data_IF_356544357536
#
_entry.id   IF_356544357536
#
_cell.length_a   1.000
_cell.length_b   1.000
_cell.length_c   1.000
_cell.angle_alpha   90.00
_cell.angle_beta   90.00
_cell.angle_gamma   90.00
#
_symmetry.space_group_name_H-M   'P 1'
#
loop_
_entity.id
_entity.type
_entity.pdbx_description
1 polymer ?
#
# COMPACT_ATOMS: atom_id res chain seq x y z
N UNK A 1 -22.71 6.66 5.18
CA UNK A 1 -21.70 6.91 4.31
C UNK A 1 -22.10 7.38 2.63
N UNK A 2 -22.83 8.72 2.73
CA UNK A 2 -23.13 8.98 1.87
C UNK A 2 -23.73 10.70 1.84
N UNK A 3 -22.82 11.49 2.44
CA UNK A 3 -23.37 13.07 2.45
C UNK A 3 -22.10 14.06 1.82
N UNK A 4 -21.47 13.57 1.00
CA UNK A 4 -20.26 14.21 0.73
C UNK A 4 -19.80 14.23 -1.14
N UNK A 5 -20.62 12.93 -1.41
CA UNK A 5 -21.02 12.23 -2.73
C UNK A 5 -21.56 13.29 -3.77
N UNK A 6 -22.64 14.33 -3.39
CA UNK A 6 -23.92 14.34 -4.28
C UNK A 6 -23.56 16.00 -4.46
N UNK A 7 -22.69 17.16 -4.13
CA UNK A 7 -22.61 18.28 -4.76
C UNK A 7 -21.17 17.89 -5.19
N UNK A 8 -20.24 18.21 -6.41
CA UNK A 8 -21.12 19.07 -7.71
C UNK A 8 -20.90 18.13 -8.53
N UNK A 9 -22.10 18.17 -9.51
CA UNK A 9 -22.19 17.75 -10.64
C UNK A 9 -21.93 19.16 -11.34
N UNK A 10 -20.78 19.32 -12.03
CA UNK A 10 -20.71 20.36 -13.24
C UNK A 10 -21.18 19.30 -14.68
N UNK A 11 -22.26 19.71 -14.89
CA UNK A 11 -23.21 19.96 -15.82
C UNK A 11 -22.71 20.71 -16.35
N UNK A 12 -22.44 20.44 -17.79
CA UNK A 12 -21.54 21.53 -18.76
C UNK A 12 -23.01 21.62 -19.73
N UNK A 13 -23.83 22.37 -20.04
CA UNK A 13 -24.94 22.55 -20.62
C UNK A 13 -24.62 23.10 -21.62
N UNK A 14 -24.50 22.10 -22.71
CA UNK A 14 -23.99 22.34 -24.27
C UNK A 14 -25.39 22.88 -24.44
N UNK A 15 -25.99 23.74 -24.84
CA UNK A 15 -26.78 23.84 -25.94
C UNK A 15 -27.29 23.19 -26.88
N UNK A 16 -28.29 22.66 -27.81
CA UNK A 16 -28.03 22.27 -29.63
C UNK A 16 -28.69 22.78 -30.13
N UNK A 17 -27.72 23.57 -31.15
CA UNK A 17 -28.87 24.22 -32.54
C UNK A 17 -27.69 24.38 -33.09
N UNK A 18 -27.30 23.31 -34.02
CA UNK A 18 -27.07 23.16 -35.25
C UNK A 18 -26.17 23.90 -36.41
N UNK A 19 -24.99 22.64 -36.22
CA UNK A 19 -24.73 22.91 -38.27
C UNK A 19 -23.76 24.43 -39.00
N UNK A 20 -22.95 24.09 -38.70
CA UNK A 20 -21.95 24.29 -40.32
C UNK A 20 -20.77 24.19 -40.98
N UNK A 21 -20.00 23.73 -41.73
CA UNK A 21 -18.78 23.37 -42.11
C UNK A 21 -17.84 22.73 -41.04
N UNK A 22 -17.00 21.63 -41.32
CA UNK A 22 -15.98 21.07 -42.04
C UNK A 22 -14.77 21.83 -42.43
N UNK A 23 -13.70 22.27 -41.73
CA UNK A 23 -12.59 21.64 -42.28
C UNK A 23 -11.34 22.08 -41.46
N UNK A 24 -11.30 21.25 -40.64
CA UNK A 24 -10.12 21.48 -39.16
C UNK A 24 -9.62 20.57 -38.74
N UNK A 25 -10.16 18.98 -39.63
CA UNK A 25 -9.52 17.62 -38.73
C UNK A 25 -8.53 16.80 -38.82
N UNK A 26 -7.14 18.17 -38.90
CA UNK A 26 -6.13 17.70 -39.24
C UNK A 26 -4.81 18.56 -38.57
N UNK A 27 -4.98 19.16 -37.72
CA UNK A 27 -3.92 20.06 -37.21
C UNK A 27 -3.91 19.81 -35.21
N UNK A 28 -4.67 18.92 -34.91
CA UNK A 28 -4.35 18.72 -33.26
C UNK A 28 -4.67 17.24 -33.06
N UNK A 29 -3.75 16.59 -33.75
CA UNK A 29 -2.76 15.28 -33.03
C UNK A 29 -1.69 15.67 -32.19
N UNK A 30 -1.96 16.46 -31.64
CA UNK A 30 -0.78 17.21 -30.71
C UNK A 30 -0.58 16.43 -29.44
N UNK A 31 0.69 15.73 -29.05
CA UNK A 31 0.51 14.47 -27.92
C UNK A 31 -0.25 15.14 -27.07
N UNK A 32 -1.38 13.81 -27.10
CA UNK A 32 -2.46 13.20 -26.01
C UNK A 32 -2.19 12.57 -25.30
N UNK A 33 -0.07 12.44 -24.59
CA UNK A 33 0.13 11.98 -23.67
C UNK A 33 1.66 12.70 -23.37
N UNK A 34 1.55 13.00 -21.75
CA UNK A 34 2.42 14.14 -21.17
C UNK A 34 1.35 15.28 -21.18
N UNK A 35 0.10 15.50 -20.57
CA UNK A 35 -0.66 16.03 -19.68
C UNK A 35 -0.63 16.05 -18.16
N UNK A 36 0.38 14.89 -17.67
CA UNK A 36 0.36 14.88 -16.43
C UNK A 36 -0.31 16.07 -15.80
N UNK A 37 -1.51 16.13 -15.58
CA UNK A 37 -1.76 17.53 -14.95
C UNK A 37 -0.76 18.05 -13.78
N UNK A 38 -0.12 19.58 -13.84
CA UNK A 38 1.72 19.58 -13.17
C UNK A 38 0.89 19.36 -11.76
N UNK A 39 1.38 18.94 -11.17
CA UNK A 39 1.12 18.53 -9.50
C UNK A 39 1.81 19.53 -9.16
N UNK A 40 0.55 20.98 -8.22
CA UNK A 40 1.17 21.85 -7.52
C UNK A 40 2.38 21.00 -6.67
N UNK A 41 3.48 22.34 -6.64
CA UNK A 41 4.74 22.37 -5.64
C UNK A 41 3.95 21.75 -4.33
N UNK A 42 4.62 21.05 -3.44
CA UNK A 42 4.21 21.39 -1.96
C UNK A 42 5.82 21.09 -1.36
N UNK A 43 5.63 21.79 -0.34
CA UNK A 43 6.39 21.38 0.57
C UNK A 43 6.22 20.19 1.73
N UNK A 44 6.94 19.24 2.39
CA UNK A 44 6.79 18.45 4.06
C UNK A 44 7.04 19.71 4.80
N UNK A 45 6.14 19.39 5.64
CA UNK A 45 7.08 20.35 6.56
C UNK A 45 7.42 19.07 7.73
N UNK A 46 8.46 18.68 7.71
CA UNK A 46 9.01 17.97 8.76
C UNK A 46 9.29 18.56 10.15
N UNK A 47 10.21 17.74 10.56
CA UNK A 47 10.85 18.38 12.29
C UNK A 47 11.70 19.71 12.21
N UNK A 48 12.43 19.40 11.02
CA UNK A 48 13.86 20.14 10.74
C UNK A 48 13.45 21.73 10.17
N UNK A 49 12.01 21.07 9.23
CA UNK A 49 11.30 22.50 8.06
C UNK A 49 11.08 23.95 9.17
N UNK A 50 11.48 25.03 8.85
CA UNK A 50 11.73 26.30 9.79
C UNK A 50 10.01 26.41 9.00
N UNK A 51 8.94 26.67 9.87
CA UNK A 51 7.57 26.74 9.42
C UNK A 51 7.53 28.40 10.54
N UNK A 52 7.22 29.84 10.13
CA UNK A 52 7.45 30.37 11.45
C UNK A 52 5.75 30.34 12.08
N UNK A 53 4.64 30.37 11.12
CA UNK A 53 3.31 30.12 11.64
C UNK A 53 3.07 28.86 12.30
N UNK A 54 3.68 27.93 12.27
CA UNK A 54 3.31 26.73 13.50
C UNK A 54 4.13 26.57 14.30
N UNK A 55 4.08 25.74 15.28
CA UNK A 55 4.92 25.80 16.71
C UNK A 55 4.83 23.98 17.03
N UNK A 56 4.95 23.76 18.05
CA UNK A 56 5.04 22.25 18.69
C UNK A 56 3.98 22.40 19.75
N UNK A 57 3.07 21.64 20.39
CA UNK A 57 2.22 21.88 21.12
C UNK A 57 3.02 20.70 22.22
N UNK A 58 2.51 20.74 23.32
CA UNK A 58 3.20 19.93 24.34
C UNK A 58 2.92 18.03 24.58
N UNK A 59 2.07 18.14 22.80
CA UNK A 59 2.00 16.49 22.61
C UNK A 59 2.95 16.19 21.47
N UNK A 60 3.71 17.22 21.08
CA UNK A 60 4.89 16.49 19.72
C UNK A 60 4.35 17.27 18.60
N UNK A 61 2.72 18.10 18.78
CA UNK A 61 2.33 18.12 17.40
C UNK A 61 2.69 19.43 16.80
N UNK A 62 3.06 19.86 15.56
CA UNK A 62 2.82 20.85 14.94
C UNK A 62 1.13 21.16 14.97
N UNK A 63 0.72 22.64 14.99
CA UNK A 63 0.12 23.28 15.47
C UNK A 63 0.09 24.77 15.01
N UNK A 64 -1.12 25.32 14.38
CA UNK A 64 -0.72 26.85 14.02
C UNK A 64 -0.54 27.66 15.25
N UNK A 65 0.33 28.31 15.51
CA UNK A 65 0.41 29.46 16.27
C UNK A 65 -0.77 30.46 16.70
N UNK A 66 -1.18 30.88 17.90
CA UNK A 66 -1.90 32.28 17.99
C UNK A 66 -2.03 32.85 17.14
N UNK A 67 -3.01 33.28 16.25
CA UNK A 67 -3.11 34.66 15.48
C UNK A 67 -2.76 35.85 15.85
N UNK A 68 -2.60 35.89 17.54
CA UNK A 68 -2.01 37.51 17.77
C UNK A 68 -0.34 37.28 18.27
N UNK A 69 -0.16 35.95 17.67
CA UNK A 69 1.68 36.12 17.86
C UNK A 69 1.86 35.84 16.59
N UNK A 70 1.28 36.10 15.58
CA UNK A 70 1.91 36.23 14.20
C UNK A 70 2.72 37.76 13.94
N UNK A 71 3.46 37.63 13.57
CA UNK A 71 4.48 38.83 13.38
C UNK A 71 3.96 39.52 12.24
N UNK A 72 3.00 39.18 11.53
CA UNK A 72 2.52 39.87 9.92
C UNK A 72 1.27 40.61 11.05
N UNK A 73 1.63 42.14 10.86
CA UNK A 73 0.69 42.91 10.71
C UNK A 73 -0.86 42.91 10.34
N UNK A 74 -1.17 41.86 9.44
CA UNK A 74 -2.04 41.40 8.52
C UNK A 74 -1.68 40.11 8.28
N UNK A 75 -2.61 39.24 8.59
CA UNK A 75 -3.32 38.15 8.57
C UNK A 75 -4.84 37.45 8.87
N UNK A 76 -4.96 36.75 7.25
CA UNK A 76 -6.25 35.77 7.63
C UNK A 76 -5.79 34.45 7.34
N UNK A 77 -7.08 33.85 8.52
CA UNK A 77 -6.61 32.14 8.38
C UNK A 77 -8.24 31.18 8.15
N UNK A 78 -8.33 31.00 7.37
CA UNK A 78 -9.36 29.85 7.09
C UNK A 78 -9.01 28.15 7.24
N UNK A 79 -9.17 27.82 8.21
CA UNK A 79 -9.23 26.58 9.04
C UNK A 79 -10.18 25.78 8.90
N UNK A 80 -10.51 24.78 8.06
CA UNK A 80 -11.37 23.75 7.73
C UNK A 80 -11.09 22.27 9.04
N UNK A 81 -11.92 22.52 10.05
CA UNK A 81 -12.01 20.76 10.75
C UNK A 81 -13.44 20.26 9.85
N UNK A 82 -12.48 19.53 9.19
CA UNK A 82 -13.43 18.34 8.53
C UNK A 82 -13.82 16.93 9.19
N UNK A 83 -14.75 16.29 9.30
CA UNK A 83 -15.24 15.20 10.00
C UNK A 83 -13.95 14.05 9.72
N UNK A 84 -13.46 13.97 11.28
CA UNK A 84 -12.11 12.30 11.41
C UNK A 84 -11.05 13.42 10.51
N UNK A 85 -10.35 13.47 11.44
CA UNK A 85 -8.46 13.64 11.16
C UNK A 85 -8.13 14.70 10.05
N UNK A 86 -8.75 15.28 9.23
CA UNK A 86 -8.60 16.13 8.66
C UNK A 86 -8.53 17.48 9.21
N UNK A 87 -7.34 18.22 8.84
CA UNK A 87 -7.10 19.58 8.97
C UNK A 87 -6.68 20.12 8.01
N UNK A 88 -7.51 21.35 6.89
CA UNK A 88 -6.89 22.44 6.12
C UNK A 88 -6.65 23.80 6.82
N UNK A 89 -6.01 24.74 6.29
CA UNK A 89 -5.90 25.93 6.25
C UNK A 89 -5.27 26.80 5.63
N UNK A 90 -5.96 27.83 5.01
CA UNK A 90 -5.03 28.40 4.49
C UNK A 90 -4.93 29.68 4.91
N UNK A 91 -3.57 30.17 4.84
CA UNK A 91 -2.68 31.26 5.68
C UNK A 91 -2.56 32.19 5.18
N UNK A 92 -3.33 33.66 4.70
CA UNK A 92 -2.64 34.67 4.10
C UNK A 92 -1.79 35.93 4.97
N UNK A 93 -0.99 36.02 4.08
CA UNK A 93 -0.06 37.07 5.04
C UNK A 93 0.62 38.24 4.47
N UNK A 94 0.67 39.38 4.89
CA UNK A 94 1.33 40.81 4.43
C UNK A 94 2.97 40.64 4.55
N UNK A 95 3.97 40.73 3.68
CA UNK A 95 4.92 40.53 3.57
C UNK A 95 5.73 41.40 2.66
N UNK A 96 6.51 42.12 3.47
CA UNK A 96 7.01 43.29 2.69
C UNK A 96 6.24 44.04 1.21
N UNK A 97 4.87 44.83 1.46
CA UNK A 97 4.16 45.67 1.28
C UNK A 97 3.37 44.17 0.23
N UNK A 98 3.42 42.89 0.64
CA UNK A 98 2.65 42.08 -0.66
C UNK A 98 1.93 40.92 0.14
N UNK A 99 0.78 40.61 -0.61
CA UNK A 99 0.48 39.10 0.21
C UNK A 99 1.16 37.74 -0.08
N UNK A 100 1.03 37.44 0.31
CA UNK A 100 1.75 35.57 0.32
C UNK A 100 0.33 35.15 1.02
N UNK A 101 0.07 33.79 0.18
CA UNK A 101 -0.96 32.39 0.62
C UNK A 101 -0.40 31.20 0.31
N UNK A 102 -0.41 30.17 1.48
CA UNK A 102 -0.51 29.01 1.65
C UNK A 102 -1.60 28.39 2.05
N UNK A 103 -1.87 27.24 1.46
CA UNK A 103 -2.53 25.94 1.90
C UNK A 103 -1.59 25.23 2.56
N UNK A 104 -2.60 24.91 3.48
CA UNK A 104 -1.67 23.26 4.53
C UNK A 104 -2.55 22.36 5.01
N UNK A 105 -2.40 21.21 4.48
CA UNK A 105 -3.20 19.87 4.52
C UNK A 105 -2.47 19.30 5.50
N UNK A 106 -3.14 18.94 6.32
CA UNK A 106 -2.59 18.09 7.71
C UNK A 106 -3.63 17.09 7.76
N UNK A 107 -2.95 15.90 7.16
CA UNK A 107 -3.40 14.52 7.67
C UNK A 107 -3.30 14.07 9.06
N UNK A 108 -4.42 14.63 9.92
CA UNK A 108 -4.22 13.79 11.23
C UNK A 108 -4.30 12.01 10.98
N UNK A 109 -3.26 11.83 12.34
CA UNK A 109 -3.63 10.33 11.97
C UNK A 109 -5.44 9.79 12.36
N UNK A 110 -5.53 9.42 11.87
CA UNK A 110 -7.11 8.37 11.80
C UNK A 110 -6.81 8.35 14.11
N UNK A 111 -7.07 8.80 14.98
CA UNK A 111 -6.92 8.19 16.22
C UNK A 111 -5.55 7.01 16.48
N UNK A 112 -4.66 6.87 17.14
CA UNK A 112 -4.34 5.73 17.63
C UNK A 112 -5.38 4.75 17.97
N UNK A 113 -5.92 4.10 17.22
CA UNK A 113 -5.97 2.72 16.95
C UNK A 113 -4.69 2.18 17.28
N UNK A 114 -4.95 1.45 18.47
CA UNK A 114 -3.56 0.75 19.04
C UNK A 114 -4.00 -0.32 17.36
N UNK A 115 -3.24 -0.08 16.39
CA UNK A 115 -3.02 -0.50 15.49
C UNK A 115 -1.40 -0.74 15.59
N UNK A 116 -0.77 -1.84 16.77
CA UNK A 116 0.05 -2.41 17.14
C UNK A 116 0.38 -3.62 15.58
N UNK A 117 -0.51 -3.24 14.41
CA UNK A 117 -0.58 -4.63 14.13
C UNK A 117 -0.30 -3.86 12.00
N UNK A 118 0.20 -3.17 12.12
CA UNK A 118 0.91 -3.26 10.87
C UNK A 118 2.08 -2.97 10.17
N UNK A 119 3.14 -3.80 10.21
CA UNK A 119 4.26 -4.37 9.98
C UNK A 119 4.39 -4.53 8.42
N UNK A 120 3.40 -3.66 7.33
CA UNK A 120 3.65 -3.88 5.98
C UNK A 120 4.02 -2.84 5.91
N UNK A 121 5.03 -3.29 5.16
CA UNK A 121 6.77 -2.37 5.18
C UNK A 121 6.55 -1.33 3.67
N UNK A 122 5.34 -1.16 3.34
CA UNK A 122 5.28 0.28 2.42
C UNK A 122 3.94 1.21 2.87
N UNK A 123 3.90 1.56 4.64
CA UNK A 123 3.64 2.94 4.60
C UNK A 123 4.14 4.18 3.75
N UNK A 124 4.03 4.33 2.91
CA UNK A 124 5.03 5.70 2.65
C UNK A 124 4.43 6.42 3.63
N UNK A 125 5.50 6.64 4.74
CA UNK A 125 5.28 7.00 6.17
C UNK A 125 4.81 9.00 5.91
N UNK A 126 3.81 9.08 5.56
CA UNK A 126 3.33 10.37 6.06
C UNK A 126 3.56 10.46 7.65
N UNK A 127 4.66 10.63 8.15
CA UNK A 127 4.99 10.62 9.19
C UNK A 127 4.14 11.65 10.25
N UNK A 128 3.48 11.32 11.41
CA UNK A 128 2.72 11.58 12.38
C UNK A 128 2.81 13.39 12.43
N UNK A 129 3.86 14.08 11.65
CA UNK A 129 4.10 15.44 11.74
C UNK A 129 3.84 16.03 10.81
N UNK A 130 3.23 15.73 9.61
CA UNK A 130 3.60 16.44 8.32
C UNK A 130 2.46 17.30 7.78
N UNK A 131 2.38 18.22 8.26
CA UNK A 131 1.69 19.10 6.72
C UNK A 131 2.40 18.88 5.16
N UNK A 132 1.32 19.16 4.66
CA UNK A 132 1.98 19.62 3.18
C UNK A 132 1.45 21.09 3.09
N UNK A 133 2.55 21.77 2.80
CA UNK A 133 2.99 23.51 2.53
C UNK A 133 2.33 23.89 0.82
N UNK A 134 1.54 23.87 0.41
CA UNK A 134 1.05 24.54 -1.18
C UNK A 134 0.98 26.15 -1.10
N UNK A 135 2.33 26.25 -2.06
CA UNK A 135 1.91 27.73 -2.06
C UNK A 135 0.73 28.41 -3.34
N UNK A 136 0.22 29.19 -2.90
CA UNK A 136 -1.15 29.75 -3.95
C UNK A 136 -0.22 30.96 -4.61
N UNK A 137 -0.01 30.44 -5.83
CA UNK A 137 0.16 31.24 -6.91
C UNK A 137 -0.11 31.95 -7.96
N UNK A 138 -1.17 31.42 -8.02
CA UNK A 138 -2.19 30.95 -9.54
C UNK A 138 -3.74 32.19 -9.06
N UNK A 139 -3.75 32.17 -7.93
CA UNK A 139 -4.91 33.70 -7.51
C UNK A 139 -4.35 35.33 -7.55
N UNK A 140 -5.13 35.97 -7.66
CA UNK A 140 -5.05 37.65 -7.34
C UNK A 140 -4.85 37.70 -5.88
N UNK A 141 -4.15 37.82 -5.17
CA UNK A 141 -4.60 37.45 -3.32
C UNK A 141 -4.97 39.35 -3.11
N UNK A 142 -4.46 40.31 -3.79
CA UNK A 142 -4.70 41.63 -3.82
C UNK A 142 -6.48 41.70 -4.01
N UNK A 143 -6.76 41.36 -4.93
CA UNK A 143 -8.37 41.20 -5.25
C UNK A 143 -9.00 40.34 -4.03
N UNK A 144 -8.53 39.11 -3.52
CA UNK A 144 -9.22 38.27 -2.52
C UNK A 144 -9.46 38.81 -1.49
N UNK A 145 -8.33 39.60 -0.85
CA UNK A 145 -8.12 40.37 0.57
C UNK A 145 -9.38 41.56 0.25
N UNK A 146 -9.62 42.13 -0.70
CA UNK A 146 -10.17 43.42 -0.76
C UNK A 146 -11.72 42.42 -0.76
N UNK A 147 -12.27 41.65 -1.50
CA UNK A 147 -12.85 41.20 -1.75
C UNK A 147 -13.61 40.49 0.05
N UNK A 148 -12.28 39.67 0.77
CA UNK A 148 -12.78 38.99 2.02
C UNK A 148 -13.33 40.52 2.72
N UNK A 149 -12.74 41.97 3.01
CA UNK A 149 -12.84 42.82 3.64
C UNK A 149 -14.16 43.74 3.24
N UNK A 150 -14.60 43.68 2.09
CA UNK A 150 -16.08 44.05 1.59
C UNK A 150 -17.04 43.03 1.56
N UNK A 151 -16.74 41.65 2.07
CA UNK A 151 -17.84 41.08 2.94
C UNK A 151 -17.74 40.74 4.53
N UNK A 152 -17.13 41.84 4.99
CA UNK A 152 -17.22 42.53 6.66
C UNK A 152 -16.96 41.31 7.14
N UNK A 153 -15.65 40.77 7.07
CA UNK A 153 -14.75 39.58 8.04
C UNK A 153 -14.14 39.88 9.22
N UNK A 154 -14.17 41.35 9.48
CA UNK A 154 -13.39 41.98 10.50
C UNK A 154 -14.68 42.07 11.41
N UNK A 155 -16.04 42.27 11.31
CA UNK A 155 -17.43 42.56 12.07
C UNK A 155 -18.26 41.09 11.83
N UNK A 156 -18.34 40.47 10.77
CA UNK A 156 -18.90 39.18 11.50
C UNK A 156 -19.11 38.29 12.46
N UNK A 157 -20.22 38.04 13.11
CA UNK A 157 -20.58 37.51 14.44
C UNK A 157 -20.23 36.01 14.22
N UNK A 158 -20.31 34.85 15.44
CA UNK A 158 -20.17 33.70 15.34
C UNK A 158 -21.49 33.14 14.94
N UNK A 159 -21.89 32.21 13.87
CA UNK A 159 -22.87 32.11 13.37
C UNK A 159 -23.64 31.48 14.55
N UNK A 160 -23.43 30.62 15.46
CA UNK A 160 -23.92 30.32 17.03
C UNK A 160 -24.67 31.60 17.55
N UNK A 161 -24.05 32.69 17.77
CA UNK A 161 -24.61 33.62 18.25
C UNK A 161 -26.01 34.42 17.61
N UNK A 162 -25.95 33.94 16.21
CA UNK A 162 -27.19 34.09 15.04
C UNK A 162 -28.12 33.33 15.27
N UNK A 163 -27.72 32.13 15.12
CA UNK A 163 -28.61 30.83 15.48
C UNK A 163 -28.42 29.99 16.99
N UNK A 164 -29.33 30.12 17.38
CA UNK A 164 -29.65 29.59 18.51
C UNK A 164 -29.32 27.82 18.75
N UNK A 165 -29.58 27.20 18.09
CA UNK A 165 -29.40 25.49 17.77
C UNK A 165 -27.61 25.36 17.81
N UNK A 166 -27.45 24.47 18.69
CA UNK A 166 -26.28 23.96 18.72
C UNK A 166 -25.86 23.63 17.39
N UNK A 167 -24.56 23.72 16.65
CA UNK A 167 -24.24 23.54 15.35
C UNK A 167 -23.28 23.21 15.22
N UNK A 168 -22.46 22.15 14.73
CA UNK A 168 -21.53 22.15 14.28
C UNK A 168 -20.44 22.89 12.89
N UNK A 169 -19.62 23.96 13.47
CA UNK A 169 -19.29 24.60 12.26
C UNK A 169 -17.72 23.71 12.44
N UNK A 170 -17.62 23.33 10.73
CA UNK A 170 -16.42 22.84 10.14
C UNK A 170 -15.44 24.18 10.30
N UNK A 171 -15.55 25.04 9.84
CA UNK A 171 -15.06 26.15 9.11
C UNK A 171 -14.78 27.50 10.32
N UNK A 172 -13.57 27.66 10.51
CA UNK A 172 -13.43 28.98 11.46
C UNK A 172 -12.64 30.02 10.57
N UNK A 173 -12.59 31.12 10.81
CA UNK A 173 -11.90 32.32 10.29
C UNK A 173 -11.08 32.85 11.35
N UNK A 174 -10.35 32.98 11.46
CA UNK A 174 -9.49 34.24 12.12
C UNK A 174 -8.33 34.68 11.43
N UNK A 175 -8.43 36.54 12.33
CA UNK A 175 -7.74 37.30 11.15
C UNK A 175 -7.36 38.22 12.35
N UNK A 176 -6.41 38.67 11.88
CA UNK A 176 -5.24 40.08 12.34
C UNK A 176 -5.09 41.17 11.87
N UNK A 177 -5.21 42.01 11.67
CA UNK A 177 -5.57 43.56 10.73
C UNK A 177 -5.33 44.39 11.34
N UNK A 178 -4.09 45.48 11.65
CA UNK A 178 -3.25 46.42 11.58
C UNK A 178 -3.71 46.01 13.23
N UNK A 179 -3.49 45.33 14.28
CA UNK A 179 -3.19 44.60 15.34
C UNK A 179 -4.55 44.30 15.84
N UNK A 180 -5.65 44.43 15.21
CA UNK A 180 -6.84 44.25 15.89
C UNK A 180 -7.09 42.87 15.62
N UNK A 181 -7.56 41.08 16.38
CA UNK A 181 -7.47 40.53 16.41
C UNK A 181 -9.31 40.10 16.31
N UNK A 182 -9.08 38.83 15.91
CA UNK A 182 -10.39 38.26 16.14
C UNK A 182 -10.68 36.95 15.39
N UNK A 183 -12.01 36.36 15.38
CA UNK A 183 -12.15 34.99 14.78
C UNK A 183 -13.80 34.93 15.11
N UNK A 184 -14.20 34.39 14.01
CA UNK A 184 -15.60 33.68 14.00
C UNK A 184 -16.09 32.27 13.40
N UNK A 185 -16.75 31.38 13.63
CA UNK A 185 -17.09 30.08 13.24
C UNK A 185 -18.41 30.44 12.22
N UNK A 186 -18.42 29.43 11.07
CA UNK A 186 -19.63 29.17 10.24
C UNK A 186 -19.12 27.71 9.91
N UNK A 187 -20.08 27.46 9.33
CA UNK A 187 -20.42 25.88 8.82
C UNK A 187 -21.13 26.02 7.20
N UNK A 188 -21.28 25.16 6.41
CA UNK A 188 -22.12 24.57 5.38
C UNK A 188 -23.46 25.53 5.50
N UNK A 189 -23.83 26.39 4.53
CA UNK A 189 -24.87 27.61 4.63
C UNK A 189 -26.15 26.68 4.40
N UNK A 190 -26.38 25.74 3.87
CA UNK A 190 -27.07 25.25 3.32
C UNK A 190 -28.68 24.98 3.94
N UNK A 191 -28.43 24.48 5.67
CA UNK A 191 -30.04 24.84 6.40
C UNK A 191 -29.98 26.29 6.55
N UNK A 192 -29.02 26.85 7.73
CA UNK A 192 -29.14 28.46 7.66
C UNK A 192 -30.03 29.48 6.72
N UNK A 193 -29.04 29.16 5.13
CA UNK A 193 -29.20 29.90 4.10
C UNK A 193 -30.53 29.48 3.73
N UNK A 194 -30.96 28.13 3.49
CA UNK A 194 -32.59 27.59 3.43
C UNK A 194 -33.59 28.69 4.05
N UNK A 195 -33.45 28.29 5.44
CA UNK A 195 -34.68 28.82 6.31
C UNK A 195 -34.41 30.64 6.25
N UNK A 196 -33.36 31.26 6.16
CA UNK A 196 -33.18 32.36 6.10
C UNK A 196 -32.51 33.37 5.00
N UNK A 197 -33.04 32.66 3.66
CA UNK A 197 -31.87 33.87 2.72
C UNK A 197 -31.53 35.09 2.32
N UNK A 198 -32.86 35.58 2.98
CA UNK A 198 -32.66 37.30 2.95
C UNK A 198 -31.60 38.01 4.15
N UNK A 199 -30.88 37.20 5.13
CA UNK A 199 -30.59 37.73 6.28
C UNK A 199 -28.88 38.05 5.65
N UNK A 200 -28.82 39.63 5.85
CA UNK A 200 -27.34 39.97 4.80
C UNK A 200 -25.90 39.36 5.43
N UNK A 201 -25.88 38.92 6.36
CA UNK A 201 -25.10 38.21 7.29
C UNK A 201 -24.82 36.71 6.58
N UNK A 202 -25.46 35.73 5.86
CA UNK A 202 -25.34 34.79 5.33
C UNK A 202 -24.98 35.11 3.95
N UNK A 203 -25.05 35.90 3.57
CA UNK A 203 -24.48 36.22 1.65
C UNK A 203 -23.38 36.34 1.86
N UNK A 204 -22.42 37.23 3.53
CA UNK A 204 -21.33 37.60 3.36
C UNK A 204 -20.51 35.64 3.73
N UNK A 205 -21.21 35.40 4.41
CA UNK A 205 -20.93 33.68 4.88
C UNK A 205 -20.69 32.96 3.32
N UNK A 206 -21.42 33.02 2.38
CA UNK A 206 -22.12 32.19 1.30
C UNK A 206 -20.43 33.00 0.54
N UNK A 207 -20.28 34.16 0.22
CA UNK A 207 -19.50 34.77 0.03
C UNK A 207 -18.18 34.03 -0.05
N UNK A 208 -17.82 34.41 1.41
CA UNK A 208 -16.39 33.51 1.89
C UNK A 208 -16.03 32.73 1.37
N UNK A 209 -17.21 31.35 1.84
CA UNK A 209 -17.12 29.97 1.33
C UNK A 209 -17.10 30.11 -0.08
N UNK A 210 -17.15 30.25 -1.18
CA UNK A 210 -17.24 30.33 -2.37
C UNK A 210 -15.72 31.15 -2.86
N UNK A 211 -15.05 32.34 -2.47
CA UNK A 211 -14.10 32.66 -2.64
C UNK A 211 -12.92 31.70 -1.92
N UNK A 212 -12.94 30.89 -1.03
CA UNK A 212 -12.58 29.77 0.12
C UNK A 212 -12.22 28.68 -0.90
N UNK A 213 -13.14 27.80 -1.60
CA UNK A 213 -13.02 26.79 -2.08
C UNK A 213 -11.98 26.67 -3.84
N UNK A 214 -12.84 28.66 -4.05
CA UNK A 214 -11.97 28.60 -5.54
C UNK A 214 -10.68 28.16 -5.25
N UNK A 215 -9.92 28.84 -3.74
CA UNK A 215 -8.70 29.40 -3.68
C UNK A 215 -7.82 27.39 -3.60
N UNK A 216 -8.69 26.41 -2.69
CA UNK A 216 -8.37 25.51 -2.17
C UNK A 216 -8.68 24.52 -3.13
N UNK A 217 -9.83 24.23 -3.99
CA UNK A 217 -10.37 23.01 -4.48
C UNK A 217 -9.78 22.19 -5.78
N UNK A 218 -8.13 22.97 -5.99
CA UNK A 218 -7.30 22.67 -6.99
C UNK A 218 -5.90 21.35 -6.32
N UNK A 219 -5.62 22.08 -4.95
CA UNK A 219 -5.10 21.64 -4.21
C UNK A 219 -5.63 20.90 -3.38
N UNK A 220 -6.51 20.42 -2.93
CA UNK A 220 -7.84 19.79 -2.37
C UNK A 220 -7.65 18.20 -3.67
N UNK A 221 -7.96 18.26 -4.62
CA UNK A 221 -8.31 17.48 -5.39
C UNK A 221 -6.96 16.73 -5.91
N UNK A 222 -6.17 17.42 -5.72
CA UNK A 222 -4.19 16.82 -6.00
C UNK A 222 -4.30 15.94 -4.85
N UNK A 223 -4.32 16.72 -3.90
CA UNK A 223 -4.41 16.06 -2.23
C UNK A 223 -5.23 13.99 -2.58
N UNK A 224 -6.33 14.73 -2.98
CA UNK A 224 -7.38 13.31 -3.14
C UNK A 224 -6.44 12.44 -4.11
N UNK A 225 -6.43 12.93 -5.12
CA UNK A 225 -6.19 11.93 -6.36
C UNK A 225 -4.58 10.97 -5.93
N UNK A 226 -3.46 11.78 -4.81
CA UNK A 226 -2.36 10.95 -4.58
C UNK A 226 -3.01 9.97 -3.69
N UNK A 227 -3.88 10.19 -2.87
CA UNK A 227 -4.92 9.19 -1.69
C UNK A 227 -5.58 8.24 -2.51
N UNK A 228 -5.76 8.67 -3.24
CA UNK A 228 -6.77 7.52 -4.28
C UNK A 228 -6.02 6.61 -5.02
N UNK A 229 -4.36 7.24 -5.60
CA UNK A 229 -3.72 6.09 -6.24
C UNK A 229 -3.02 5.00 -5.21
N UNK A 230 -2.00 5.76 -4.20
CA UNK A 230 -1.81 5.02 -2.91
C UNK A 230 -2.72 4.38 -2.08
N UNK A 231 -4.18 4.26 -2.31
CA UNK A 231 -4.92 3.28 -1.83
C UNK A 231 -5.24 2.31 -2.93
N UNK A 232 -5.13 2.74 -4.30
CA UNK A 232 -4.89 2.05 -5.66
C UNK A 232 -3.96 1.01 -5.14
N UNK A 233 -2.62 1.76 -5.27
CA UNK A 233 -1.31 0.77 -5.10
C UNK A 233 -0.90 0.03 -3.89
N UNK A 234 -1.81 -0.25 -2.88
CA UNK A 234 -2.02 -0.62 -1.72
C UNK A 234 -2.66 -2.21 -1.99
N UNK A 235 -4.04 -1.66 -2.55
CA UNK A 235 -5.27 -2.49 -2.96
C UNK A 235 -4.59 -3.62 -3.92
N UNK A 236 -4.01 -3.24 -5.03
CA UNK A 236 -3.06 -3.55 -6.37
C UNK A 236 -2.00 -4.61 -5.74
N UNK A 237 -1.19 -4.65 -4.75
CA UNK A 237 0.01 -5.07 -4.10
C UNK A 237 -0.09 -6.18 -2.85
N UNK A 238 -1.50 -6.06 -2.42
CA UNK A 238 -2.08 -7.02 -1.43
C UNK A 238 -3.21 -7.64 -0.88
N UNK A 239 -3.37 -9.27 -1.45
CA UNK A 239 -5.03 -9.59 -1.24
C UNK A 239 -4.79 -10.37 0.14
N UNK A 240 -5.82 -9.83 1.08
CA UNK A 240 -6.16 -10.51 2.19
C UNK A 240 -6.76 -11.40 1.87
N UNK A 241 -5.94 -13.15 2.35
CA UNK A 241 -6.85 -14.06 2.51
C UNK A 241 -7.94 -14.30 3.67
N UNK A 242 -6.58 -13.46 5.10
CA UNK A 242 -7.31 -13.47 6.24
C UNK A 242 -7.13 -12.23 6.77
N UNK A 243 -7.69 -10.97 7.15
CA UNK A 243 -7.18 -9.50 7.41
C UNK A 243 -6.69 -10.00 8.75
N UNK A 244 -5.82 -8.80 9.53
CA UNK A 244 -4.84 -8.73 10.72
C UNK A 244 -5.89 -8.87 11.95
N UNK A 245 -5.93 -10.22 12.83
CA UNK A 245 -6.38 -9.32 14.10
C UNK A 245 -5.37 -8.79 14.74
N UNK A 246 -5.98 -8.83 16.45
CA UNK A 246 -5.80 -7.94 17.49
C UNK A 246 -4.04 -8.21 17.69
N UNK A 247 -3.21 -9.46 17.55
CA UNK A 247 -1.98 -9.69 17.31
C UNK A 247 -1.17 -9.71 16.01
N UNK A 248 -1.69 -8.96 15.07
CA UNK A 248 -0.89 -8.94 14.05
C UNK A 248 -0.86 -9.87 12.78
N UNK A 249 -1.66 -11.26 13.39
CA UNK A 249 -1.54 -12.20 12.42
C UNK A 249 -2.44 -11.73 11.13
N UNK A 250 -1.73 -12.22 10.35
CA UNK A 250 -2.71 -11.91 8.59
C UNK A 250 -2.20 -12.95 8.01
N UNK A 251 -3.35 -13.19 6.61
CA UNK A 251 -2.94 -14.19 6.06
C UNK A 251 -3.43 -13.75 4.85
N UNK A 252 -1.95 -13.65 3.33
CA UNK A 252 -2.37 -12.57 2.34
C UNK A 252 -1.39 -13.34 1.19
N UNK A 253 -1.88 -12.86 -0.21
CA UNK A 253 -1.28 -13.02 -1.25
C UNK A 253 -0.22 -11.15 -1.30
N UNK A 254 1.38 -11.97 -1.42
CA UNK A 254 2.26 -10.83 -1.93
C UNK A 254 2.47 -10.95 -3.50
N UNK A 255 1.63 -9.72 -3.94
CA UNK A 255 2.25 -9.41 -5.16
C UNK A 255 3.28 -8.72 -5.91
N UNK A 256 4.05 -8.47 -4.78
CA UNK A 256 5.54 -7.64 -4.88
C UNK A 256 6.65 -8.81 -5.45
N UNK A 257 6.60 -9.36 -6.74
CA UNK A 257 7.50 -10.34 -7.08
C UNK A 257 9.24 -9.55 -7.29
N UNK A 258 9.96 -8.45 -7.60
CA UNK A 258 10.39 -8.18 -7.61
C UNK A 258 11.69 -7.10 -6.75
N UNK A 259 10.63 -7.07 -5.47
CA UNK A 259 11.10 -6.46 -4.07
C UNK A 259 10.93 -7.40 -2.76
N UNK A 260 10.33 -8.37 -3.00
CA UNK A 260 9.87 -8.80 -1.43
C UNK A 260 10.52 -10.16 -1.06
N UNK A 261 11.31 -9.73 0.21
CA UNK A 261 12.01 -10.35 1.50
C UNK A 261 11.35 -12.13 1.29
N UNK A 262 10.10 -12.17 1.26
CA UNK A 262 9.65 -13.59 1.15
C UNK A 262 9.95 -14.06 -0.04
N UNK A 263 9.80 -14.10 -1.30
CA UNK A 263 10.34 -14.57 -2.55
C UNK A 263 11.93 -14.97 -1.57
N UNK A 264 12.47 -13.64 -1.89
CA UNK A 264 13.96 -13.40 -2.06
C UNK A 264 14.46 -15.15 -1.09
N UNK A 265 13.39 -15.03 0.30
CA UNK A 265 14.12 -16.12 1.57
C UNK A 265 13.67 -17.62 1.23
N UNK A 266 12.80 -17.96 0.70
CA UNK A 266 12.55 -19.16 0.16
C UNK A 266 13.06 -19.49 -1.19
N UNK A 267 13.66 -18.82 -2.09
CA UNK A 267 14.45 -19.07 -3.33
C UNK A 267 15.94 -19.34 -2.97
N UNK A 268 16.47 -18.20 -1.79
CA UNK A 268 17.64 -18.67 -1.36
C UNK A 268 18.58 -19.56 -0.76
N UNK A 269 19.36 -20.70 -1.36
CA UNK A 269 19.95 -22.17 -0.90
C UNK A 269 21.28 -21.68 -0.59
N UNK A 270 21.97 -20.77 0.15
CA UNK A 270 23.10 -20.78 0.18
C UNK A 270 23.54 -21.01 1.77
N UNK A 271 22.06 -21.51 2.86
CA UNK A 271 22.21 -21.66 4.21
C UNK A 271 22.69 -22.73 4.39
N UNK A 272 22.52 -23.70 3.02
CA UNK A 272 22.08 -25.30 3.49
C UNK A 272 23.31 -26.29 3.39
N UNK A 273 24.20 -25.69 3.03
CA UNK A 273 25.67 -26.70 2.87
C UNK A 273 26.65 -26.17 3.99
N UNK A 274 26.72 -25.01 4.15
CA UNK A 274 27.81 -23.82 5.85
C UNK A 274 27.44 -24.62 7.15
N UNK A 275 25.83 -25.43 7.20
CA UNK A 275 25.36 -25.77 8.49
C UNK A 275 25.73 -26.83 9.24
N UNK A 276 26.26 -27.13 10.28
CA UNK A 276 26.67 -28.04 11.49
C UNK A 276 25.91 -28.88 11.71
N UNK A 277 24.93 -29.06 11.58
CA UNK A 277 23.73 -30.24 11.32
C UNK A 277 23.79 -31.08 10.35
N UNK A 278 23.69 -30.08 8.63
CA UNK A 278 23.84 -30.81 7.69
C UNK A 278 25.52 -31.43 7.76
N UNK A 279 26.36 -30.49 8.08
CA UNK A 279 27.87 -31.63 8.06
C UNK A 279 27.75 -32.90 8.93
N UNK A 280 27.49 -33.20 10.25
CA UNK A 280 27.19 -34.03 10.93
C UNK A 280 26.64 -34.93 10.43
N UNK A 281 25.07 -34.82 10.04
CA UNK A 281 24.22 -35.69 9.31
C UNK A 281 25.18 -36.36 8.03
N UNK A 282 25.69 -35.22 7.13
CA UNK A 282 26.32 -35.92 5.79
C UNK A 282 27.72 -37.11 6.32
N UNK A 283 28.08 -36.63 7.98
CA UNK A 283 29.37 -37.82 8.21
C UNK A 283 28.57 -38.74 8.49
N UNK A 284 27.41 -39.15 8.90
CA UNK A 284 26.53 -39.98 9.17
C UNK A 284 25.80 -40.88 7.85
N UNK A 285 26.05 -40.43 6.94
CA UNK A 285 26.18 -41.16 5.54
C UNK A 285 27.29 -41.94 4.96
N UNK A 286 28.38 -41.49 5.45
CA UNK A 286 29.49 -42.18 5.02
C UNK A 286 29.60 -43.68 5.00
N UNK A 287 28.84 -44.64 6.44
CA UNK A 287 29.00 -45.66 5.89
C UNK A 287 27.87 -46.64 5.08
N UNK A 288 26.70 -45.72 4.37
CA UNK A 288 26.01 -46.34 3.34
C UNK A 288 26.47 -45.62 2.03
N UNK A 289 27.28 -44.81 2.16
CA UNK A 289 28.07 -44.55 0.72
C UNK A 289 28.72 -45.49 0.44
N UNK A 290 27.99 -46.27 -0.55
CA UNK A 290 28.20 -47.68 -1.33
C UNK A 290 29.69 -46.57 -1.62
N UNK A 291 30.92 -47.47 -2.17
CA UNK A 291 32.29 -47.38 -2.92
C UNK A 291 32.33 -46.58 -3.98
N UNK A 292 30.99 -46.53 -4.45
CA UNK A 292 31.18 -45.44 -5.37
C UNK A 292 31.45 -44.01 -5.27
N UNK A 293 32.90 -44.08 -5.91
CA UNK A 293 33.36 -42.84 -5.92
C UNK A 293 33.49 -41.80 -6.94
N UNK A 294 32.28 -42.72 -8.02
CA UNK A 294 31.88 -41.28 -8.89
C UNK A 294 30.40 -40.86 -8.65
N UNK A 295 30.53 -39.71 -9.04
CA UNK A 295 29.43 -38.73 -9.07
C UNK A 295 28.38 -39.12 -9.51
N UNK A 296 27.03 -39.67 -9.17
CA UNK A 296 26.00 -39.65 -9.66
C UNK A 296 25.23 -38.85 -11.15
N UNK A 297 25.19 -38.78 -12.13
CA UNK A 297 24.56 -38.74 -13.00
C UNK A 297 23.10 -38.06 -12.69
N UNK A 298 22.76 -36.99 -12.79
CA UNK A 298 21.22 -36.78 -12.08
C UNK A 298 20.25 -35.98 -13.38
N UNK A 299 21.51 -36.35 -14.82
CA UNK A 299 20.83 -35.61 -16.13
C UNK A 299 20.25 -34.49 -15.97
N UNK A 300 18.93 -34.30 -16.27
CA UNK A 300 18.16 -32.88 -16.88
C UNK A 300 17.48 -32.80 -15.21
N UNK A 301 17.48 -33.30 -14.33
CA UNK A 301 16.97 -33.47 -13.45
C UNK A 301 17.43 -31.96 -12.56
N UNK A 302 16.76 -30.38 -12.31
CA UNK A 302 16.80 -29.84 -11.26
C UNK A 302 17.15 -30.44 -10.18
N UNK A 303 18.30 -28.97 -9.39
CA UNK A 303 18.54 -29.30 -8.35
C UNK A 303 18.06 -29.09 -7.08
N UNK A 304 17.42 -27.98 -7.36
CA UNK A 304 16.31 -27.24 -6.02
C UNK A 304 15.04 -27.36 -6.49
N UNK A 305 14.29 -27.48 -5.39
CA UNK A 305 12.81 -27.51 -5.37
C UNK A 305 11.70 -26.87 -4.43
N UNK A 306 10.99 -26.10 -4.87
CA UNK A 306 10.33 -25.49 -3.97
C UNK A 306 9.04 -25.81 -4.10
N UNK A 307 8.31 -26.69 -2.65
CA UNK A 307 6.77 -26.87 -2.83
C UNK A 307 5.65 -25.58 -3.41
N UNK A 308 4.85 -26.40 -3.79
CA UNK A 308 3.61 -25.47 -4.43
C UNK A 308 2.62 -25.95 -3.83
N UNK A 309 1.31 -24.78 -3.18
CA UNK A 309 0.31 -24.78 -2.76
C UNK A 309 -0.98 -24.17 -3.56
N UNK A 310 -2.00 -25.18 -3.79
CA UNK A 310 -3.09 -24.70 -4.67
C UNK A 310 -4.24 -23.94 -3.43
N UNK A 311 -4.31 -23.02 -4.23
CA UNK A 311 -5.96 -22.48 -3.37
C UNK A 311 -6.53 -21.48 -4.59
N UNK A 312 -7.59 -21.94 -4.74
CA UNK A 312 -8.76 -21.22 -5.65
C UNK A 312 -8.32 -21.66 -7.19
N UNK A 313 -7.66 -23.09 -7.01
CA UNK A 313 -7.49 -23.97 -8.78
C UNK A 313 -5.84 -22.91 -9.27
N UNK A 314 -5.23 -21.98 -8.28
CA UNK A 314 -3.84 -21.45 -8.47
C UNK A 314 -2.84 -21.68 -7.69
N UNK A 315 -1.69 -22.08 -8.38
CA UNK A 315 -0.29 -22.42 -7.67
C UNK A 315 0.56 -21.35 -6.86
N UNK A 316 0.89 -21.53 -5.64
CA UNK A 316 1.23 -20.30 -5.07
C UNK A 316 2.71 -20.96 -4.12
N UNK A 317 3.78 -20.11 -4.06
CA UNK A 317 4.57 -20.37 -2.59
C UNK A 317 4.01 -20.05 -1.45
N UNK A 318 4.30 -20.53 -0.37
CA UNK A 318 4.04 -20.56 0.85
C UNK A 318 5.29 -20.10 1.83
N UNK A 319 5.61 -18.40 2.77
CA UNK A 319 5.37 -18.38 3.60
C UNK A 319 5.00 -18.68 5.06
N UNK A 320 5.33 -20.00 5.84
CA UNK A 320 4.87 -20.23 6.89
C UNK A 320 4.95 -19.25 7.79
N UNK A 321 3.85 -19.44 8.65
CA UNK A 321 4.16 -18.65 10.11
C UNK A 321 4.97 -19.05 11.35
N UNK A 322 5.95 -20.02 10.99
CA UNK A 322 6.88 -20.81 11.88
C UNK A 322 8.31 -20.60 11.42
N UNK A 323 7.89 -19.58 9.54
CA UNK A 323 9.56 -19.35 8.85
C UNK A 323 9.88 -20.60 8.06
N UNK A 324 9.76 -21.82 8.63
CA UNK A 324 10.37 -22.70 8.45
C UNK A 324 9.96 -22.96 6.42
N UNK A 325 11.41 -23.03 5.90
CA UNK A 325 11.42 -23.07 4.79
C UNK A 325 11.15 -24.28 3.74
N UNK A 326 10.38 -24.89 3.51
CA UNK A 326 10.02 -26.51 2.92
C UNK A 326 10.70 -26.05 1.72
N UNK A 327 11.74 -26.98 1.53
CA UNK A 327 13.01 -27.08 0.07
C UNK A 327 13.67 -28.35 0.09
N UNK A 328 13.76 -28.73 -1.38
CA UNK A 328 14.59 -29.64 -1.34
C UNK A 328 15.46 -29.65 -1.96
N UNK A 329 16.49 -30.37 -2.07
CA UNK A 329 18.01 -29.55 -2.73
C UNK A 329 19.11 -31.32 -2.85
N UNK A 330 19.58 -30.55 -4.55
CA UNK A 330 20.66 -32.06 -4.21
C UNK A 330 21.65 -31.49 -4.69
N UNK A 331 22.67 -32.02 -4.24
CA UNK A 331 24.11 -31.64 -3.65
C UNK A 331 25.22 -32.71 -3.80
N UNK A 332 25.24 -32.95 -5.20
CA UNK A 332 25.98 -34.26 -5.82
C UNK A 332 25.39 -35.52 -5.38
N UNK A 333 26.20 -36.26 -4.68
CA UNK A 333 25.09 -37.76 -4.00
C UNK A 333 24.28 -37.54 -2.93
N UNK A 334 24.09 -36.18 -2.51
CA UNK A 334 23.11 -36.01 -1.41
C UNK A 334 22.02 -35.17 -1.56
N UNK A 335 20.63 -36.03 -0.82
CA UNK A 335 19.24 -35.52 -0.92
C UNK A 335 19.19 -34.54 0.40
N UNK A 336 18.98 -33.22 0.26
CA UNK A 336 18.79 -32.86 1.40
C UNK A 336 17.39 -32.12 1.33
N UNK A 337 16.26 -32.67 2.62
CA UNK A 337 15.45 -31.90 2.60
C UNK A 337 14.79 -31.32 4.03
N UNK A 338 14.46 -30.04 3.62
CA UNK A 338 14.25 -29.17 4.51
C UNK A 338 12.69 -28.97 4.86
N UNK A 339 12.38 -29.10 6.25
CA UNK A 339 11.09 -29.05 6.71
C UNK A 339 11.37 -28.28 8.13
N UNK A 340 10.64 -28.26 9.12
CA UNK A 340 10.61 -28.99 10.19
C UNK A 340 12.14 -29.06 11.13
N UNK A 341 12.37 -30.16 10.34
CA UNK A 341 13.02 -30.30 10.73
C UNK A 341 14.23 -31.31 9.16
N UNK A 342 15.75 -30.70 9.54
CA UNK A 342 16.23 -30.86 7.98
C UNK A 342 16.27 -32.18 8.09
N UNK A 343 15.86 -33.10 6.71
CA UNK A 343 16.59 -34.64 6.76
C UNK A 343 17.61 -34.41 5.61
N UNK A 344 18.62 -35.83 5.95
CA UNK A 344 19.96 -35.81 5.17
C UNK A 344 19.71 -37.42 3.97
N UNK A 345 19.58 -37.69 2.56
CA UNK A 345 19.67 -39.20 2.62
C UNK A 345 20.92 -38.97 1.66
N UNK A 346 21.54 -40.01 1.26
CA UNK A 346 22.34 -40.29 0.34
C UNK A 346 21.46 -40.74 -0.74
N UNK A 347 21.84 -40.07 -2.40
CA UNK A 347 21.20 -40.64 -3.55
C UNK A 347 22.30 -41.67 -3.94
N UNK A 348 21.28 -43.11 -4.55
CA UNK A 348 22.25 -43.93 -4.97
C UNK A 348 21.77 -44.37 -6.14
N UNK A 349 20.53 -43.73 -6.63
CA UNK A 349 20.53 -44.29 -8.04
C UNK A 349 19.29 -43.11 -8.99
N UNK A 350 19.33 -42.31 -9.54
CA UNK A 350 18.61 -41.71 -10.78
C UNK A 350 18.65 -42.27 -12.23
N UNK A 351 17.23 -42.74 -12.72
CA UNK A 351 17.03 -43.09 -13.39
C UNK A 351 15.94 -42.39 -14.19
N UNK A 352 16.43 -42.21 -15.61
CA UNK A 352 15.37 -41.77 -16.25
C UNK A 352 14.44 -42.85 -17.40
N UNK A 353 13.05 -42.99 -16.94
CA UNK A 353 12.12 -43.49 -17.70
C UNK A 353 11.52 -43.09 -19.02
N UNK A 354 11.64 -41.91 -18.99
CA UNK A 354 10.89 -41.53 -20.25
C UNK A 354 11.33 -39.68 -19.86
N UNK A 355 11.03 -38.54 -20.74
CA UNK A 355 11.38 -37.37 -20.91
C UNK A 355 11.02 -36.88 -19.53
N UNK A 356 10.14 -37.48 -18.88
CA UNK A 356 9.27 -36.34 -17.81
C UNK A 356 9.47 -37.03 -16.61
N UNK A 357 9.58 -38.30 -16.58
CA UNK A 357 9.58 -38.99 -15.08
C UNK A 357 11.36 -39.61 -14.84
N UNK A 358 11.46 -39.62 -13.61
CA UNK A 358 12.71 -39.93 -13.68
C UNK A 358 12.31 -40.83 -11.85
N UNK A 359 12.71 -42.09 -11.79
CA UNK A 359 12.86 -42.59 -10.90
C UNK A 359 14.37 -42.65 -9.59
N UNK A 360 14.13 -42.54 -8.27
CA UNK A 360 14.89 -41.84 -7.68
C UNK A 360 14.74 -43.11 -6.07
N UNK A 361 16.36 -43.87 -6.05
CA UNK A 361 16.34 -44.29 -4.88
C UNK A 361 17.23 -43.31 -3.75
N UNK A 362 16.99 -43.50 -2.77
CA UNK A 362 18.12 -42.78 -1.61
C UNK A 362 17.88 -43.37 -0.82
N UNK A 363 19.21 -43.41 0.08
CA UNK A 363 19.16 -44.14 2.04
C UNK A 363 19.55 -43.02 2.70
N UNK A 364 18.80 -43.58 3.76
CA UNK A 364 18.72 -42.38 4.93
C UNK A 364 19.61 -42.61 6.25
N UNK A 365 20.20 -41.65 6.75
CA UNK A 365 20.98 -42.06 8.17
C UNK A 365 20.98 -43.53 8.82
N UNK A 366 19.81 -43.88 8.37
CA UNK A 366 19.69 -45.65 9.33
C UNK A 366 19.88 -46.39 8.71
N UNK A 367 19.80 -46.53 7.20
CA UNK A 367 20.52 -47.66 6.59
C UNK A 367 19.06 -47.70 5.32
N UNK A 368 17.86 -47.38 5.65
CA UNK A 368 16.54 -47.94 5.11
C UNK A 368 16.66 -47.07 3.91
N UNK A 369 16.50 -47.58 3.13
CA UNK A 369 16.00 -47.46 1.35
C UNK A 369 14.99 -46.71 1.22
N UNK A 370 14.59 -45.72 0.26
CA UNK A 370 13.59 -44.92 -0.32
C UNK A 370 13.65 -44.81 -1.89
N UNK A 371 12.76 -45.38 -2.50
CA UNK A 371 11.90 -45.06 -3.88
C UNK A 371 10.76 -44.09 -3.93
N UNK A 372 11.34 -43.22 -4.99
CA UNK A 372 10.25 -42.22 -5.03
C UNK A 372 10.78 -41.87 -6.68
N UNK A 373 9.25 -41.18 -7.26
CA UNK A 373 9.38 -40.73 -8.47
C UNK A 373 9.23 -39.29 -8.55
N UNK A 374 9.97 -38.15 -9.58
CA UNK A 374 9.45 -37.23 -9.84
C UNK A 374 8.98 -37.28 -11.44
N UNK A 375 7.61 -37.11 -11.41
CA UNK A 375 7.05 -36.34 -12.86
C UNK A 375 6.69 -35.07 -13.13
N UNK A 376 7.54 -34.80 -14.42
CA UNK A 376 7.11 -33.04 -15.06
C UNK A 376 5.60 -33.26 -15.65
N UNK A 377 5.27 -31.93 -14.62
CA UNK A 377 3.73 -31.85 -15.50
C UNK A 377 3.96 -30.93 -17.18
N UNK A 378 3.59 -31.67 -17.74
CA UNK A 378 3.68 -30.92 -19.25
C UNK A 378 3.31 -29.07 -19.37
N UNK A 379 4.17 -28.32 -18.20
CA UNK A 379 3.29 -27.05 -18.14
C UNK A 379 5.03 -26.07 -18.27
N UNK A 380 5.40 -24.90 -19.14
CA UNK A 380 6.91 -24.30 -19.29
C UNK A 380 7.17 -23.99 -18.23
N UNK A 381 6.70 -24.28 -16.69
CA UNK A 381 7.72 -23.46 -15.37
C UNK A 381 7.81 -24.40 -14.57
N UNK A 382 8.64 -25.03 -15.44
CA UNK A 382 9.54 -26.85 -14.77
C UNK A 382 8.75 -27.16 -12.87
N UNK A 383 7.12 -26.87 -12.83
CA UNK A 383 6.59 -27.72 -12.04
C UNK A 383 6.68 -29.82 -12.05
N UNK A 384 6.95 -30.06 -10.83
CA UNK A 384 6.76 -31.79 -11.28
C UNK A 384 5.95 -32.39 -10.02
N UNK A 385 5.46 -33.50 -9.83
CA UNK A 385 4.78 -34.19 -8.62
C UNK A 385 5.97 -35.10 -8.56
N UNK A 386 6.02 -34.97 -6.91
CA UNK A 386 6.75 -35.80 -6.36
C UNK A 386 5.89 -37.12 -6.06
N UNK A 387 6.08 -38.25 -5.99
CA UNK A 387 5.04 -39.59 -5.34
C UNK A 387 5.79 -40.00 -4.52
N UNK A 388 5.58 -40.59 -3.77
CA UNK A 388 6.03 -41.88 -2.66
C UNK A 388 7.15 -41.55 -1.89
N UNK A 389 7.35 -39.79 -1.95
CA UNK A 389 8.52 -39.58 -1.11
C UNK A 389 8.36 -39.04 -0.14
N UNK A 390 7.42 -39.33 0.98
CA UNK A 390 6.75 -39.60 2.27
C UNK A 390 6.61 -40.92 2.65
N UNK A 391 7.09 -41.88 1.82
CA UNK A 391 5.89 -42.98 1.10
C UNK A 391 4.77 -43.64 0.81
N UNK A 392 4.66 -44.76 0.48
CA UNK A 392 3.66 -45.14 -0.43
C UNK A 392 2.29 -44.06 -0.77
N UNK A 393 1.81 -43.72 -1.96
CA UNK A 393 0.55 -42.94 -1.93
C UNK A 393 1.21 -41.44 -1.82
N UNK A 394 2.09 -41.00 -1.11
CA UNK A 394 2.16 -39.39 -0.69
C UNK A 394 2.48 -38.63 -2.03
N UNK A 395 2.07 -37.56 -2.21
CA UNK A 395 2.33 -36.50 -3.41
C UNK A 395 2.48 -35.46 -3.19
N UNK A 396 3.78 -34.75 -3.62
CA UNK A 396 4.03 -33.27 -3.92
C UNK A 396 4.07 -32.42 -4.98
N UNK A 397 3.46 -31.02 -4.83
CA UNK A 397 3.42 -30.74 -5.82
C UNK A 397 5.08 -29.50 -5.63
N UNK A 398 5.44 -29.99 -6.40
CA UNK A 398 7.10 -28.62 -6.40
C UNK A 398 7.47 -27.96 -7.69
N UNK A 399 8.10 -26.68 -7.75
CA UNK A 399 8.43 -26.32 -8.62
C UNK A 399 10.17 -25.93 -8.48
N UNK A 400 11.14 -26.04 -9.41
CA UNK A 400 12.40 -25.64 -10.08
C UNK A 400 12.23 -24.33 -9.28
N UNK A 401 12.97 -24.31 -8.25
CA UNK A 401 13.69 -23.03 -7.62
C UNK A 401 13.83 -21.80 -9.07
N UNK A 402 14.23 -22.11 -9.80
CA UNK A 402 14.91 -21.38 -11.10
C UNK A 402 13.34 -20.58 -11.99
N UNK A 403 12.32 -20.80 -11.60
CA UNK A 403 10.82 -20.61 -12.00
C UNK A 403 10.00 -20.11 -11.10
N UNK A 404 10.52 -19.97 -9.52
CA UNK A 404 10.22 -19.66 -8.39
C UNK A 404 9.08 -18.26 -8.49
N UNK A 405 9.98 -17.56 -9.23
CA UNK A 405 9.95 -16.09 -9.87
C UNK A 405 8.42 -15.90 -10.14
N UNK A 406 7.43 -17.25 -11.12
CA UNK A 406 6.28 -17.18 -11.74
C UNK A 406 5.32 -17.11 -10.71
N UNK A 407 5.61 -17.39 -9.88
CA UNK A 407 4.52 -18.06 -8.42
C UNK A 407 4.62 -16.52 -7.57
N UNK A 408 3.18 -16.31 -7.39
CA UNK A 408 2.94 -15.57 -6.36
C UNK A 408 2.65 -16.28 -4.70
N UNK A 409 3.64 -15.56 -4.20
CA UNK A 409 3.61 -15.91 -2.21
C UNK A 409 2.50 -15.83 -1.33
N UNK A 410 1.65 -16.56 -0.73
CA UNK A 410 0.98 -16.28 0.15
C UNK A 410 1.58 -16.50 1.38
N UNK A 411 1.60 -15.29 2.32
CA UNK A 411 2.33 -14.95 3.41
C UNK A 411 1.00 -15.97 4.90
N UNK A 412 1.71 -16.63 5.34
CA UNK A 412 1.09 -16.63 6.73
C UNK A 412 1.90 -15.68 7.57
N UNK A 413 1.60 -14.67 7.66
CA UNK A 413 2.36 -13.35 8.49
C UNK A 413 1.97 -13.51 9.98
N UNK A 414 3.00 -14.01 10.92
CA UNK A 414 3.03 -13.76 12.06
C UNK A 414 4.09 -12.69 13.13
N UNK A 415 3.99 -11.78 13.71
CA UNK A 415 4.91 -10.80 14.10
C UNK A 415 5.02 -11.13 15.20
N UNK A 416 4.17 -12.13 16.60
CA UNK A 416 4.71 -11.56 17.79
C UNK A 416 4.37 -13.96 18.37
N UNK A 417 3.57 -14.60 17.88
CA UNK A 417 3.27 -15.97 18.37
C UNK A 417 3.01 -16.66 17.26
N UNK A 418 3.57 -17.87 17.07
CA UNK A 418 3.11 -18.82 16.09
C UNK A 418 1.92 -19.36 15.99
N UNK A 419 1.35 -18.90 14.41
CA UNK A 419 -0.19 -18.89 14.58
C UNK A 419 -0.54 -20.42 13.88
N UNK A 420 -1.43 -20.71 13.88
CA UNK A 420 -1.88 -22.21 12.81
C UNK A 420 -1.51 -21.61 11.07
N UNK A 421 -1.50 -22.98 10.90
CA UNK A 421 -0.66 -22.84 9.36
C UNK A 421 -2.04 -22.61 8.32
N UNK A 422 -1.81 -21.51 7.21
CA UNK A 422 -3.06 -21.66 6.31
C UNK A 422 -3.55 -22.98 5.74
N UNK A 423 -4.84 -23.38 5.89
CA UNK A 423 -5.22 -24.87 5.50
C UNK A 423 -5.39 -24.76 3.29
N UNK A 424 -4.13 -25.44 2.72
CA UNK A 424 -3.98 -25.16 1.46
C UNK A 424 -5.37 -26.42 0.53
N UNK A 425 -6.39 -26.07 -0.64
CA UNK A 425 -6.79 -27.26 -1.24
C UNK A 425 -5.32 -28.39 -2.10
N UNK A 426 -6.24 -29.23 -1.75
CA UNK A 426 -5.24 -30.91 -2.45
C UNK A 426 -5.00 -30.37 -4.15
N UNK A 427 -4.11 -30.11 -5.00
CA UNK A 427 -4.08 -30.77 -6.14
C UNK A 427 -4.89 -31.49 -6.80
N UNK A 428 -5.59 -31.42 -7.94
CA UNK A 428 -6.27 -32.37 -8.84
C UNK A 428 -4.90 -33.27 -9.25
N UNK A 429 -4.34 -33.94 -8.93
CA UNK A 429 -3.01 -34.75 -9.43
C UNK A 429 -3.34 -35.84 -10.58
N UNK A 430 -4.54 -36.30 -10.65
CA UNK A 430 -4.56 -37.00 -11.91
C UNK A 430 -5.23 -36.37 -13.08
N UNK A 431 -5.85 -35.14 -12.73
CA UNK A 431 -5.68 -34.05 -13.87
C UNK A 431 -4.35 -33.61 -14.19
N UNK A 432 -3.05 -32.75 -13.31
CA UNK A 432 -2.17 -32.55 -13.59
C UNK A 432 -1.61 -33.70 -14.37
N UNK A 433 -1.15 -34.95 -14.21
CA UNK A 433 -0.69 -36.18 -14.61
C UNK A 433 -0.94 -36.59 -15.20
N UNK A 434 -2.33 -36.28 -16.18
CA UNK A 434 -3.08 -37.02 -17.38
C UNK A 434 -3.85 -36.41 -17.68
N UNK A 435 -3.35 -34.84 -18.27
CA UNK A 435 -4.51 -33.57 -18.69
C UNK A 435 -5.20 -34.57 -20.18
N UNK A 436 -6.87 -34.08 -19.91
CA UNK A 436 -7.08 -34.48 -20.82
C UNK A 436 -6.50 -33.05 -21.96
N UNK A 437 -6.79 -33.66 -23.33
CA UNK A 437 -6.26 -33.02 -24.38
C UNK A 437 -7.82 -32.31 -24.27
N UNK A 438 -7.77 -30.88 -24.21
CA UNK A 438 -9.55 -29.76 -23.86
C UNK A 438 -8.78 -29.57 -25.73
#
# INVERSE_FOLDING_TARGET
>A
MNYFRKQYDFKCIINPFTYFFSLLGLVFSGPSCIAQQARYPFQEITREVIAPELEWNIRGHREFKSIAQSKSDFEIRFDVFAKWHNRMATVITRKDGKYVANFYHKQTESLPKHEQDSSIKYKGEWERYNFKKFPITQVNLDSLVEQLLTHQILSLPDQSKIYKKGFLSPFLVSYKVNGKVGSFRFGSPEDPIREHPDEPVYQHYDAILNMYSKITTPMYRQVWDDVEEAYKKEQLDTIFLRKPHSEGHSVYVDKNKDDDDYHNMLTDLEDTIADQDYIKKFHQLKPFKDSVANQISIGKLPRHWIPLYNYKGNYYLYWPSNRVRRRLSIYGNTLVFNDMERSVSSLNKVSTKDNKTFEVRTTKVNGSQADFKIRFIPYPMGIAVFEDFFGKGSKMLMVDAKYAAFHLVIVNHTPKNMEPEFIFEDPDYEELLNPKRK
#
